data_IF_925779485635
#
_entry.id   IF_925779485635
#
_cell.length_a   1.000
_cell.length_b   1.000
_cell.length_c   1.000
_cell.angle_alpha   90.00
_cell.angle_beta   90.00
_cell.angle_gamma   90.00
#
_symmetry.space_group_name_H-M   'P 1'
#
loop_
_entity.id
_entity.type
_entity.pdbx_description
1 polymer ?
#
# COMPACT_ATOMS: atom_id res chain seq x y z
N UNK A 1 -6.69 -2.81 -40.41
CA UNK A 1 -6.01 -3.72 -40.08
C UNK A 1 -6.32 -3.27 -38.75
N UNK A 2 -6.57 -4.36 -37.55
CA UNK A 2 -5.82 -3.68 -36.06
C UNK A 2 -4.43 -3.51 -36.04
N UNK A 3 -4.62 -2.94 -34.92
CA UNK A 3 -3.23 -2.61 -35.00
C UNK A 3 -2.97 -2.74 -33.15
N UNK A 4 -2.16 -3.77 -33.15
CA UNK A 4 -1.64 -4.38 -31.40
C UNK A 4 -1.68 -3.19 -30.55
N UNK A 5 -2.09 -3.14 -29.60
CA UNK A 5 -1.22 -2.58 -28.48
C UNK A 5 0.07 -3.10 -27.44
N UNK A 6 0.58 -2.66 -26.71
CA UNK A 6 1.42 -3.46 -25.75
C UNK A 6 0.82 -4.46 -24.60
N UNK A 7 1.26 -5.42 -24.94
CA UNK A 7 0.36 -6.31 -23.76
C UNK A 7 0.50 -5.83 -22.36
N UNK A 8 -0.39 -5.64 -21.47
CA UNK A 8 -0.24 -4.85 -20.12
C UNK A 8 -0.51 -3.50 -20.63
N UNK A 9 -1.21 -2.69 -21.49
CA UNK A 9 -1.41 -1.57 -21.70
C UNK A 9 -2.70 -1.79 -22.33
N UNK A 10 -3.40 -0.78 -22.17
CA UNK A 10 -4.99 -0.41 -22.71
C UNK A 10 -5.72 0.69 -23.11
N UNK A 11 -6.24 1.11 -24.26
CA UNK A 11 -7.01 2.13 -24.50
C UNK A 11 -8.09 2.40 -23.44
N UNK A 12 -8.70 3.48 -23.08
CA UNK A 12 -9.36 3.95 -22.03
C UNK A 12 -10.49 4.69 -22.99
N UNK A 13 -11.69 4.56 -22.55
CA UNK A 13 -12.79 4.97 -23.77
C UNK A 13 -13.60 6.26 -23.04
N UNK A 14 -14.22 7.20 -23.74
CA UNK A 14 -14.61 8.31 -23.21
C UNK A 14 -15.72 7.86 -21.91
N UNK A 15 -16.37 6.83 -22.03
CA UNK A 15 -17.49 6.81 -20.65
C UNK A 15 -16.58 6.42 -19.52
N UNK A 16 -15.64 5.47 -19.81
CA UNK A 16 -14.71 5.07 -18.52
C UNK A 16 -13.85 6.04 -18.03
N UNK A 17 -13.77 6.92 -19.15
CA UNK A 17 -12.77 7.90 -18.88
C UNK A 17 -13.36 9.15 -17.85
N UNK A 18 -14.42 9.50 -18.05
CA UNK A 18 -15.41 10.34 -17.69
C UNK A 18 -15.57 9.88 -15.65
N UNK A 19 -15.89 8.45 -15.73
CA UNK A 19 -15.74 7.86 -14.19
C UNK A 19 -14.57 7.76 -13.33
N UNK A 20 -13.47 7.38 -14.33
CA UNK A 20 -12.01 7.85 -13.67
C UNK A 20 -11.90 9.14 -13.51
N UNK A 21 -12.37 10.23 -14.13
CA UNK A 21 -12.27 11.62 -13.82
C UNK A 21 -13.10 12.18 -12.55
N UNK A 22 -14.37 11.71 -12.86
CA UNK A 22 -15.01 11.48 -11.11
C UNK A 22 -14.57 11.21 -10.03
N UNK A 23 -13.73 10.21 -10.10
CA UNK A 23 -13.25 9.51 -8.71
C UNK A 23 -12.10 10.36 -8.61
N UNK A 24 -11.32 10.71 -9.74
CA UNK A 24 -10.22 11.37 -9.48
C UNK A 24 -10.55 12.82 -8.88
N UNK A 25 -11.34 13.53 -9.07
CA UNK A 25 -11.98 14.67 -8.98
C UNK A 25 -12.34 14.78 -7.45
N UNK A 26 -12.85 13.89 -6.87
CA UNK A 26 -13.51 13.47 -5.42
C UNK A 26 -12.71 13.41 -4.55
N UNK A 27 -11.42 12.30 -4.91
CA UNK A 27 -10.41 12.28 -3.85
C UNK A 27 -9.42 12.99 -4.16
N UNK A 28 -9.15 14.06 -5.09
CA UNK A 28 -8.05 15.51 -5.38
C UNK A 28 -9.33 16.58 -4.39
N UNK A 29 -10.14 16.84 -4.39
CA UNK A 29 -11.25 17.86 -3.58
C UNK A 29 -11.42 17.36 -2.22
N UNK A 30 -11.37 15.60 -1.56
CA UNK A 30 -11.36 15.67 -0.51
C UNK A 30 -9.57 16.04 0.52
N UNK A 31 -8.57 15.71 -0.31
CA UNK A 31 -7.11 15.80 -0.23
C UNK A 31 -6.88 17.62 0.25
N UNK A 32 -7.32 18.24 -1.05
CA UNK A 32 -7.78 20.05 -0.91
C UNK A 32 -8.16 20.14 0.18
N UNK A 33 -9.21 19.71 0.86
CA UNK A 33 -9.92 20.09 1.57
C UNK A 33 -9.79 20.03 3.16
N UNK A 34 -8.32 19.00 3.48
CA UNK A 34 -7.40 18.25 4.30
C UNK A 34 -5.67 19.29 4.32
N UNK A 35 -5.83 20.44 3.47
CA UNK A 35 -4.78 21.13 3.48
C UNK A 35 -3.88 20.44 2.39
N UNK A 36 -3.68 19.49 2.05
CA UNK A 36 -2.66 18.93 0.82
C UNK A 36 -3.12 19.64 -0.79
N UNK A 37 -1.98 20.71 -0.64
CA UNK A 37 -1.54 21.00 -1.91
C UNK A 37 -0.87 20.08 -3.08
N UNK A 38 -1.37 20.47 -4.22
CA UNK A 38 -1.11 19.91 -5.62
C UNK A 38 0.59 19.86 -5.32
N UNK A 39 0.85 18.86 -5.93
CA UNK A 39 2.03 18.86 -6.90
C UNK A 39 2.49 17.90 -8.32
N UNK A 40 3.26 18.06 -8.88
CA UNK A 40 3.06 17.51 -10.55
C UNK A 40 5.02 17.25 -10.73
N UNK A 41 5.51 15.80 -10.63
CA UNK A 41 6.72 15.53 -10.65
C UNK A 41 6.68 14.99 -12.17
N UNK A 42 7.77 15.24 -12.88
CA UNK A 42 8.11 14.66 -14.44
C UNK A 42 8.20 13.18 -14.14
N UNK A 43 7.88 13.13 -15.46
CA UNK A 43 7.42 11.23 -15.65
C UNK A 43 8.74 10.56 -16.02
N UNK A 44 9.53 11.23 -16.32
CA UNK A 44 11.08 11.07 -16.80
C UNK A 44 11.76 11.27 -15.48
N UNK A 45 12.80 10.37 -15.28
CA UNK A 45 13.81 10.65 -14.04
C UNK A 45 15.11 10.02 -14.36
N UNK A 46 16.14 10.79 -13.53
CA UNK A 46 17.56 10.40 -13.89
C UNK A 46 17.24 8.49 -13.35
N UNK A 47 17.84 7.54 -13.84
CA UNK A 47 18.02 6.33 -13.06
C UNK A 47 18.35 6.36 -11.52
N UNK A 48 19.78 6.76 -11.22
CA UNK A 48 20.04 7.39 -10.10
C UNK A 48 19.08 7.54 -9.08
N UNK A 49 17.92 8.46 -9.58
CA UNK A 49 17.43 8.92 -8.51
C UNK A 49 16.59 8.25 -7.95
N UNK A 50 15.90 6.98 -9.19
CA UNK A 50 15.14 6.08 -8.90
C UNK A 50 16.19 4.97 -7.83
N UNK A 51 17.49 4.81 -8.09
CA UNK A 51 17.57 3.68 -7.23
C UNK A 51 18.22 4.03 -6.03
N UNK A 52 18.05 5.41 -5.83
CA UNK A 52 17.89 5.70 -4.69
C UNK A 52 16.90 5.38 -3.41
N UNK A 53 15.85 4.65 -4.39
CA UNK A 53 14.74 3.99 -3.79
C UNK A 53 15.21 2.38 -2.85
N UNK A 54 16.20 2.30 -3.17
CA UNK A 54 16.96 0.72 -2.72
C UNK A 54 15.97 -0.48 -3.11
N UNK A 55 15.58 -0.18 -4.71
CA UNK A 55 14.69 -1.08 -5.27
C UNK A 55 16.28 -1.77 -6.15
N UNK A 56 16.41 -3.61 -5.84
CA UNK A 56 17.31 -4.31 -6.23
C UNK A 56 16.10 -4.95 -7.55
N UNK A 57 15.23 -5.05 -7.80
CA UNK A 57 14.23 -5.71 -8.06
C UNK A 57 14.02 -5.23 -9.65
N UNK A 58 14.34 -4.70 -10.73
CA UNK A 58 14.30 -4.05 -11.95
C UNK A 58 12.76 -4.42 -12.50
N UNK A 59 11.85 -3.74 -12.10
CA UNK A 59 10.57 -3.22 -12.70
C UNK A 59 10.51 -1.83 -13.34
N UNK A 60 11.92 -1.36 -13.29
CA UNK A 60 12.26 0.21 -14.36
C UNK A 60 12.12 0.15 -15.48
N UNK A 61 11.40 1.06 -16.48
CA UNK A 61 11.61 1.15 -18.03
C UNK A 61 12.44 2.20 -18.13
N UNK A 62 14.22 1.79 -18.92
CA UNK A 62 15.34 2.65 -18.67
C UNK A 62 15.65 2.89 -20.09
N UNK A 63 16.05 4.15 -20.59
CA UNK A 63 16.87 4.47 -22.31
C UNK A 63 17.63 5.51 -21.52
N UNK A 64 17.98 5.96 -22.56
CA UNK A 64 19.48 7.25 -22.62
C UNK A 64 18.70 8.39 -23.45
N UNK A 65 19.19 9.75 -22.99
CA UNK A 65 19.01 10.64 -23.45
C UNK A 65 19.80 11.29 -24.60
N UNK A 66 20.16 12.05 -24.74
CA UNK A 66 21.04 12.32 -26.24
C UNK A 66 22.52 12.93 -25.58
N UNK A 67 22.35 13.02 -24.10
CA UNK A 67 23.87 12.91 -23.67
C UNK A 67 24.27 11.81 -22.72
N UNK A 68 23.46 10.80 -23.44
CA UNK A 68 24.08 9.70 -22.77
C UNK A 68 23.51 9.11 -21.28
N UNK A 69 22.76 10.05 -20.68
CA UNK A 69 22.70 9.78 -19.33
C UNK A 69 21.65 8.94 -19.34
N UNK A 70 21.67 8.01 -18.25
CA UNK A 70 20.67 7.05 -18.24
C UNK A 70 19.22 7.47 -17.35
N UNK A 71 17.90 7.13 -18.35
CA UNK A 71 16.79 7.77 -17.83
C UNK A 71 16.08 6.31 -17.36
N UNK A 72 14.95 6.50 -16.95
CA UNK A 72 13.87 5.85 -16.21
C UNK A 72 12.65 6.52 -16.31
N UNK A 73 11.72 6.04 -17.00
CA UNK A 73 10.01 5.94 -16.36
C UNK A 73 9.95 5.67 -15.01
N UNK A 74 9.20 6.94 -13.91
CA UNK A 74 8.94 6.90 -13.07
C UNK A 74 7.97 5.22 -12.69
N UNK A 75 8.00 4.40 -11.10
CA UNK A 75 8.04 3.46 -10.97
C UNK A 75 6.48 3.36 -9.82
N UNK A 76 6.48 4.68 -9.26
CA UNK A 76 5.90 5.80 -8.29
C UNK A 76 5.64 7.10 -8.25
N UNK A 77 5.05 7.46 -7.43
CA UNK A 77 4.96 8.80 -6.95
C UNK A 77 5.95 9.15 -6.04
N UNK A 78 5.91 8.65 -4.71
CA UNK A 78 6.76 8.54 -3.43
C UNK A 78 7.99 9.34 -4.02
N UNK A 79 9.05 8.95 -4.53
CA UNK A 79 10.60 8.64 -4.88
C UNK A 79 10.25 9.83 -5.40
N UNK A 80 10.05 10.64 -7.09
CA UNK A 80 9.79 11.68 -7.20
C UNK A 80 9.55 12.96 -6.31
N UNK A 81 8.45 12.91 -5.45
CA UNK A 81 8.05 13.53 -4.52
C UNK A 81 8.64 13.89 -3.31
N UNK A 82 9.38 12.65 -2.93
CA UNK A 82 10.56 13.33 -2.02
C UNK A 82 12.08 13.98 -2.64
N UNK A 83 12.19 13.81 -3.48
CA UNK A 83 13.25 14.47 -4.59
C UNK A 83 13.00 15.62 -4.39
N UNK A 84 11.72 16.31 -4.68
CA UNK A 84 10.85 17.20 -4.56
C UNK A 84 10.90 18.35 -3.66
N UNK A 85 10.39 17.77 -2.38
CA UNK A 85 10.55 17.75 -1.10
C UNK A 85 11.93 18.83 -0.70
N UNK A 86 12.76 17.46 -0.68
CA UNK A 86 14.05 17.67 -0.24
C UNK A 86 15.08 18.96 -0.91
N UNK A 87 14.65 19.10 -2.28
CA UNK A 87 14.88 19.64 -3.10
C UNK A 87 14.53 21.46 -3.15
N UNK A 88 13.30 21.62 -3.36
CA UNK A 88 12.28 22.78 -3.66
C UNK A 88 12.13 23.18 -2.11
N UNK A 89 11.74 22.38 -1.61
CA UNK A 89 11.44 23.02 -0.04
C UNK A 89 12.61 22.72 1.27
N UNK A 90 14.15 23.10 0.39
CA UNK A 90 15.26 22.67 1.25
C UNK A 90 14.96 23.86 2.84
N UNK A 91 14.56 25.53 2.35
CA UNK A 91 14.27 26.24 3.17
C UNK A 91 13.16 27.02 3.80
N UNK A 92 12.63 25.90 3.51
CA UNK A 92 11.06 26.02 4.62
C UNK A 92 10.99 24.75 5.74
N UNK A 93 10.04 25.47 6.53
CA UNK A 93 9.83 24.34 7.57
C UNK A 93 8.09 23.79 7.10
N UNK A 94 8.43 22.44 7.94
CA UNK A 94 7.16 21.28 7.98
C UNK A 94 6.41 21.44 8.88
N UNK A 95 5.31 21.03 8.77
CA UNK A 95 4.96 19.86 7.81
C UNK A 95 4.67 19.91 6.35
N UNK A 96 4.89 19.48 5.42
CA UNK A 96 4.10 19.12 3.82
C UNK A 96 3.19 18.62 3.30
N UNK A 97 2.30 18.78 3.18
CA UNK A 97 1.17 18.15 3.01
C UNK A 97 1.08 18.05 1.30
N UNK A 98 1.23 17.35 0.81
CA UNK A 98 1.24 17.03 -0.95
C UNK A 98 0.41 15.75 -1.46
N UNK A 99 -0.51 16.09 -2.04
CA UNK A 99 -1.34 15.78 -3.19
C UNK A 99 -1.02 15.15 -4.37
N UNK A 100 -1.29 14.25 -5.36
CA UNK A 100 -1.24 13.99 -6.46
C UNK A 100 -1.70 13.26 -7.02
N UNK A 101 -1.77 13.45 -8.46
CA UNK A 101 -2.28 12.39 -9.55
C UNK A 101 -1.45 12.06 -11.00
N UNK A 102 -1.05 11.13 -10.97
CA UNK A 102 -0.03 10.81 -11.93
C UNK A 102 0.25 9.62 -12.92
N UNK A 103 0.40 9.12 -13.74
CA UNK A 103 1.07 7.59 -14.33
C UNK A 103 1.82 6.82 -13.38
N UNK A 104 2.33 6.05 -13.30
CA UNK A 104 3.27 5.47 -12.88
C UNK A 104 3.38 3.66 -13.89
N UNK A 105 4.62 3.32 -14.28
CA UNK A 105 5.19 2.75 -14.77
C UNK A 105 6.25 1.38 -14.49
N UNK A 106 5.37 0.42 -14.87
CA UNK A 106 6.42 -1.02 -14.18
C UNK A 106 6.69 -1.75 -15.29
N UNK A 107 7.77 -2.79 -15.52
CA UNK A 107 7.80 -4.12 -16.30
C UNK A 107 7.08 -4.78 -15.60
N UNK A 108 6.14 -5.84 -16.28
CA UNK A 108 5.50 -6.32 -16.04
C UNK A 108 5.52 -8.25 -16.22
N UNK A 109 5.70 -9.26 -15.97
CA UNK A 109 5.41 -10.27 -16.81
C UNK A 109 3.94 -10.74 -17.06
N UNK A 110 3.81 -11.05 -18.09
CA UNK A 110 2.39 -11.03 -18.45
C UNK A 110 1.18 -12.08 -17.86
N UNK A 111 0.67 -11.29 -16.47
CA UNK A 111 -0.06 -11.76 -16.17
C UNK A 111 -1.51 -11.04 -16.13
N UNK A 112 -2.65 -11.86 -15.89
CA UNK A 112 -4.10 -10.53 -15.42
C UNK A 112 -3.62 -9.71 -14.60
N UNK A 113 -4.67 -8.64 -15.14
CA UNK A 113 -4.69 -7.71 -13.98
C UNK A 113 -3.19 -6.79 -13.75
N UNK A 114 -2.37 -7.22 -14.31
CA UNK A 114 -0.83 -6.44 -14.47
C UNK A 114 -0.76 -5.41 -15.12
N UNK A 115 -1.08 -4.27 -15.02
CA UNK A 115 -0.82 -3.06 -15.86
C UNK A 115 0.93 -2.74 -16.19
N UNK A 116 1.40 -2.23 -17.36
CA UNK A 116 2.70 -1.34 -17.15
C UNK A 116 2.87 -0.05 -17.21
N UNK A 117 1.37 0.26 -17.57
CA UNK A 117 1.04 1.55 -16.71
C UNK A 117 -0.06 2.11 -16.15
N UNK A 118 -0.08 2.30 -15.11
CA UNK A 118 -1.60 3.00 -14.24
C UNK A 118 -1.55 4.42 -13.47
N UNK A 119 -2.50 4.46 -12.98
CA UNK A 119 -2.68 6.02 -12.27
C UNK A 119 -2.65 5.68 -11.40
N UNK A 120 -2.21 6.35 -10.76
CA UNK A 120 -1.91 6.52 -8.71
C UNK A 120 -2.48 7.83 -8.91
N UNK A 121 -3.21 8.49 -7.56
CA UNK A 121 -4.10 9.27 -6.63
C UNK A 121 -3.59 8.68 -5.34
N UNK A 122 -2.88 9.77 -4.80
CA UNK A 122 -2.34 10.14 -3.17
C UNK A 122 -1.99 11.00 -2.78
N UNK A 123 -1.32 10.75 -1.75
CA UNK A 123 -1.12 12.33 -0.67
C UNK A 123 0.45 11.65 -0.32
N UNK A 124 1.43 12.62 0.29
CA UNK A 124 2.37 12.60 1.08
C UNK A 124 2.37 13.81 2.17
N UNK A 125 2.96 13.38 3.47
CA UNK A 125 3.25 13.97 4.24
C UNK A 125 4.66 13.62 5.16
N UNK A 126 5.39 14.84 4.33
CA UNK A 126 6.97 14.92 5.11
C UNK A 126 6.77 16.27 6.38
N UNK A 127 7.23 15.38 7.27
CA UNK A 127 8.03 16.45 8.57
C UNK A 127 6.68 16.32 9.84
N UNK A 128 6.49 14.92 10.14
CA UNK A 128 5.39 14.67 10.62
C UNK A 128 5.25 13.12 11.25
N UNK A 129 5.79 13.10 12.63
CA UNK A 129 6.20 12.04 12.97
C UNK A 129 5.58 10.82 13.72
N UNK A 130 5.49 9.39 13.81
CA UNK A 130 4.82 8.53 13.67
C UNK A 130 4.14 9.05 15.67
N UNK A 131 3.14 8.55 16.09
CA UNK A 131 1.63 7.54 15.83
C UNK A 131 1.05 8.53 14.36
N UNK A 132 1.53 10.38 15.80
CA UNK A 132 0.10 11.09 14.83
C UNK A 132 0.10 11.44 13.24
N UNK A 133 0.99 11.05 12.56
CA UNK A 133 1.40 11.51 11.07
C UNK A 133 0.84 9.79 10.44
N UNK A 134 1.62 9.05 10.87
CA UNK A 134 0.08 7.72 10.42
C UNK A 134 -1.14 7.79 10.81
N UNK A 135 -1.36 7.87 11.90
CA UNK A 135 -3.35 8.26 12.15
C UNK A 135 -3.57 9.59 11.18
N UNK A 136 -2.54 10.20 10.86
CA UNK A 136 -3.19 11.51 10.26
C UNK A 136 -3.51 11.06 7.94
N UNK A 137 -2.88 9.86 8.31
CA UNK A 137 -2.53 9.10 6.99
C UNK A 137 -3.31 8.21 6.61
N UNK A 138 -4.07 7.07 7.39
CA UNK A 138 -4.78 6.19 7.90
C UNK A 138 -6.61 7.02 7.63
N UNK A 139 -6.42 7.83 8.54
CA UNK A 139 -7.93 8.68 8.76
C UNK A 139 -8.25 9.46 7.50
N UNK A 140 -7.17 9.76 6.37
CA UNK A 140 -7.54 10.31 5.05
C UNK A 140 -7.54 9.39 3.99
N UNK A 141 -7.03 7.91 4.89
CA UNK A 141 -7.14 6.59 3.19
C UNK A 141 -8.80 6.46 3.26
N UNK A 142 -8.98 6.05 5.04
CA UNK A 142 -10.47 5.72 5.08
C UNK A 142 -11.22 6.69 4.51
N UNK A 143 -11.12 8.15 4.96
CA UNK A 143 -11.71 8.82 4.12
C UNK A 143 -12.07 9.10 2.44
N UNK A 144 -10.90 8.47 1.77
CA UNK A 144 -11.05 8.91 0.26
C UNK A 144 -11.63 7.38 0.24
N UNK A 145 -11.63 6.05 0.98
CA UNK A 145 -12.26 5.38 0.67
C UNK A 145 -14.07 5.22 0.57
N UNK A 146 -14.46 6.16 1.89
CA UNK A 146 -16.01 6.68 2.03
C UNK A 146 -16.17 7.66 0.60
N UNK A 147 -14.99 8.61 0.63
CA UNK A 147 -15.54 9.72 -0.49
C UNK A 147 -16.33 8.63 -1.82
N UNK A 148 -15.36 7.85 -2.30
CA UNK A 148 -15.09 6.49 -3.61
C UNK A 148 -16.52 6.31 -3.73
N UNK A 149 -17.43 6.00 -2.29
CA UNK A 149 -18.49 4.84 -1.88
C UNK A 149 -18.17 3.23 -2.09
N UNK A 150 -16.41 3.32 -1.17
CA UNK A 150 -16.27 1.79 -0.91
C UNK A 150 -15.88 1.56 0.60
N UNK A 151 -17.36 1.53 0.93
CA UNK A 151 -17.44 1.44 2.08
C UNK A 151 -17.35 -0.25 2.82
N UNK A 152 -17.13 -1.24 2.17
CA UNK A 152 -16.83 -2.55 2.54
C UNK A 152 -15.00 -2.40 2.65
N UNK A 153 -13.90 -1.67 1.82
CA UNK A 153 -12.97 -1.41 2.06
C UNK A 153 -12.65 -1.26 3.12
N UNK A 154 -11.30 -2.46 3.09
CA UNK A 154 -10.12 -2.74 4.70
C UNK A 154 -8.81 -1.91 4.17
N UNK A 155 -8.59 -1.54 5.19
CA UNK A 155 -6.95 -1.25 5.44
C UNK A 155 -6.13 -2.02 6.09
N UNK A 156 -5.31 -3.09 5.93
CA UNK A 156 -4.40 -3.16 6.47
C UNK A 156 -3.35 -2.56 6.92
N UNK A 157 -2.73 -2.80 8.27
CA UNK A 157 -1.85 -1.98 9.21
C UNK A 157 -1.15 -2.92 9.42
N UNK A 158 0.54 -3.06 8.99
CA UNK A 158 1.40 -3.51 9.54
C UNK A 158 2.76 -2.77 9.99
N UNK A 159 4.16 -3.82 10.35
CA UNK A 159 5.17 -3.25 10.26
C UNK A 159 5.97 -3.65 9.59
N UNK A 160 6.87 -2.84 8.66
CA UNK A 160 8.10 -3.45 7.17
C UNK A 160 9.12 -3.60 7.98
N UNK A 161 9.43 -3.82 9.02
CA UNK A 161 10.83 -3.48 10.26
C UNK A 161 10.89 -5.34 11.00
N UNK A 162 9.42 -5.30 11.21
CA UNK A 162 9.13 -6.91 12.04
C UNK A 162 9.74 -7.93 11.59
N UNK A 163 9.46 -8.65 10.24
CA UNK A 163 10.31 -9.79 9.92
C UNK A 163 12.32 -9.30 9.29
N UNK A 164 12.22 -8.16 8.91
CA UNK A 164 13.45 -8.53 8.92
C UNK A 164 14.67 -7.81 10.44
N UNK A 165 13.80 -7.77 11.12
CA UNK A 165 14.52 -7.78 12.38
C UNK A 165 14.38 -8.87 13.54
N UNK A 166 13.41 -9.95 12.92
CA UNK A 166 12.85 -10.85 13.53
C UNK A 166 13.53 -11.90 13.13
N UNK A 167 13.84 -12.03 11.79
CA UNK A 167 15.04 -13.07 10.76
C UNK A 167 16.29 -12.48 11.27
N UNK A 168 16.88 -10.81 11.71
CA UNK A 168 18.05 -10.86 12.30
C UNK A 168 18.26 -11.11 13.33
N UNK A 169 17.55 -11.34 14.31
CA UNK A 169 17.37 -11.44 15.41
C UNK A 169 17.52 -12.93 15.63
N UNK A 170 17.21 -14.12 14.50
CA UNK A 170 17.46 -15.47 14.68
C UNK A 170 18.47 -16.01 14.23
N UNK A 171 19.48 -14.79 13.58
CA UNK A 171 20.83 -14.80 12.48
C UNK A 171 20.35 -15.51 10.94
N UNK A 172 19.01 -15.07 10.77
CA UNK A 172 18.85 -15.50 9.28
C UNK A 172 19.43 -14.08 8.06
N UNK A 173 19.97 -14.65 7.17
CA UNK A 173 20.57 -13.38 6.56
C UNK A 173 20.70 -14.06 5.02
N UNK A 174 21.31 -13.06 3.93
CA UNK A 174 21.48 -13.51 2.59
C UNK A 174 19.83 -13.99 2.02
N UNK A 175 20.71 -14.70 1.47
CA UNK A 175 19.38 -15.34 0.34
C UNK A 175 18.18 -16.20 0.89
N UNK A 176 18.03 -16.89 2.23
CA UNK A 176 17.63 -17.36 2.80
C UNK A 176 16.50 -16.60 3.22
N UNK A 177 16.83 -15.70 3.95
CA UNK A 177 16.26 -13.98 4.33
C UNK A 177 15.44 -13.77 3.58
N UNK A 178 15.99 -13.21 2.16
CA UNK A 178 15.54 -12.60 1.20
C UNK A 178 13.94 -13.82 0.72
N UNK A 179 14.70 -14.75 0.62
CA UNK A 179 13.30 -15.93 -0.01
C UNK A 179 11.76 -15.64 1.35
N UNK A 180 12.31 -15.79 1.97
CA UNK A 180 11.60 -15.32 3.20
C UNK A 180 10.48 -14.70 2.64
N UNK A 181 11.35 -13.34 2.93
CA UNK A 181 10.42 -11.74 2.67
C UNK A 181 10.15 -11.63 1.34
N UNK A 182 10.21 -12.14 0.17
CA UNK A 182 10.10 -12.48 -0.94
C UNK A 182 8.28 -13.29 -0.85
N UNK A 183 8.13 -14.04 -0.01
CA UNK A 183 7.26 -15.23 0.44
C UNK A 183 6.10 -14.20 0.66
N UNK A 184 6.30 -13.69 1.84
CA UNK A 184 5.22 -12.35 2.74
C UNK A 184 4.97 -11.27 1.99
N UNK A 185 5.84 -10.61 0.79
CA UNK A 185 5.62 -9.36 0.13
C UNK A 185 4.63 -10.38 -1.01
N UNK A 186 4.25 -11.93 -1.65
CA UNK A 186 3.21 -12.40 -2.28
C UNK A 186 2.16 -12.70 -1.17
N UNK A 187 2.12 -12.57 -0.13
CA UNK A 187 1.25 -13.61 0.47
C UNK A 187 1.19 -14.84 0.80
N UNK A 188 2.25 -15.43 0.46
CA UNK A 188 2.09 -17.01 -0.04
C UNK A 188 2.51 -17.71 1.32
N UNK A 189 1.49 -17.91 2.21
CA UNK A 189 1.53 -18.96 3.09
C UNK A 189 2.08 -20.15 3.69
N UNK A 190 1.68 -20.74 2.31
CA UNK A 190 2.49 -22.34 2.17
C UNK A 190 4.17 -22.17 1.70
N UNK A 191 4.57 -21.34 0.50
CA UNK A 191 6.07 -20.71 0.82
C UNK A 191 7.06 -20.62 2.31
N UNK A 192 5.92 -19.93 2.68
CA UNK A 192 6.50 -18.82 4.01
C UNK A 192 6.61 -20.38 5.01
N UNK A 193 5.55 -21.29 4.89
CA UNK A 193 5.74 -22.56 6.01
C UNK A 193 6.95 -23.33 5.30
N UNK A 194 6.86 -23.50 3.75
CA UNK A 194 7.77 -24.47 3.69
C UNK A 194 9.48 -24.02 3.44
N UNK A 195 9.62 -22.61 3.47
CA UNK A 195 11.09 -21.80 3.23
C UNK A 195 11.37 -21.83 4.96
N UNK A 196 10.24 -21.40 5.86
CA UNK A 196 10.67 -21.83 7.41
C UNK A 196 11.73 -22.91 7.78
N UNK A 197 10.83 -24.00 7.02
CA UNK A 197 10.85 -25.52 7.19
C UNK A 197 12.43 -25.77 6.87
N UNK A 198 12.87 -25.25 6.12
CA UNK A 198 13.99 -25.56 5.08
C UNK A 198 14.98 -24.51 6.09
N UNK A 199 14.72 -23.77 7.52
CA UNK A 199 16.11 -23.11 7.67
C UNK A 199 16.94 -23.34 8.54
N UNK A 200 18.13 -23.37 8.25
CA UNK A 200 19.45 -24.17 8.85
C UNK A 200 19.66 -22.85 9.87
N UNK A 201 19.63 -24.06 10.81
CA UNK A 201 20.74 -23.28 12.58
C UNK A 201 19.66 -22.40 13.61
N UNK A 202 18.00 -22.67 12.91
CA UNK A 202 17.23 -22.11 13.98
C UNK A 202 16.00 -23.19 14.63
N UNK A 203 16.17 -22.70 16.01
CA UNK A 203 14.62 -24.19 16.99
C UNK A 203 13.39 -24.00 15.73
N UNK A 204 12.68 -25.44 16.14
CA UNK A 204 11.57 -25.49 16.04
C UNK A 204 10.35 -24.49 16.44
N UNK A 205 10.49 -23.76 17.86
CA UNK A 205 9.78 -22.61 18.10
C UNK A 205 9.65 -21.06 17.26
N UNK A 206 11.47 -21.05 16.98
CA UNK A 206 11.40 -19.88 15.93
C UNK A 206 10.59 -20.15 14.56
N UNK A 207 10.92 -21.19 13.83
CA UNK A 207 10.50 -21.93 12.66
C UNK A 207 8.45 -20.95 13.09
N UNK A 208 7.86 -21.97 14.21
CA UNK A 208 6.35 -21.75 14.44
C UNK A 208 6.43 -20.04 14.53
N UNK A 209 7.02 -19.36 15.25
CA UNK A 209 6.89 -17.94 15.29
C UNK A 209 7.13 -17.21 13.67
N UNK A 210 8.48 -17.35 13.17
CA UNK A 210 7.70 -17.32 11.23
C UNK A 210 6.41 -17.26 10.91
N UNK A 211 5.75 -18.45 10.77
CA UNK A 211 4.66 -18.98 10.11
C UNK A 211 3.28 -18.61 10.87
N UNK A 212 3.53 -18.55 12.21
CA UNK A 212 2.14 -17.95 13.47
C UNK A 212 2.13 -16.62 12.64
N UNK A 213 3.31 -15.38 13.10
CA UNK A 213 3.20 -14.06 13.15
C UNK A 213 2.56 -13.99 11.03
N UNK A 214 3.50 -14.42 10.42
CA UNK A 214 2.75 -14.54 9.06
C UNK A 214 1.30 -14.59 8.49
N UNK A 215 0.82 -15.31 9.46
CA UNK A 215 -0.93 -15.21 9.40
C UNK A 215 -1.12 -14.13 10.09
N UNK A 216 -0.90 -13.84 11.28
CA UNK A 216 -1.44 -13.01 12.36
C UNK A 216 -2.72 -11.94 12.11
N UNK A 217 -3.88 -11.72 11.56
CA UNK A 217 -4.55 -10.21 11.61
C UNK A 217 -6.05 -10.33 12.56
N UNK A 218 -6.40 -9.20 12.48
CA UNK A 218 -7.44 -9.07 13.48
C UNK A 218 -7.75 -7.53 14.05
N UNK A 219 -7.79 -7.36 15.36
CA UNK A 219 -7.87 -6.01 15.77
C UNK A 219 -7.28 -6.03 16.78
N UNK A 220 -7.08 -5.35 18.26
CA UNK A 220 -6.18 -4.96 18.98
C UNK A 220 -5.68 -6.82 19.75
N UNK A 221 -6.96 -7.58 19.51
CA UNK A 221 -6.54 -8.77 19.89
C UNK A 221 -5.80 -9.38 19.29
N UNK A 222 -4.74 -8.84 18.58
CA UNK A 222 -3.37 -9.64 17.63
C UNK A 222 -2.24 -9.27 18.26
N UNK A 223 -2.48 -8.09 18.70
CA UNK A 223 -1.04 -7.76 19.38
C UNK A 223 -0.51 -8.52 21.04
N UNK A 224 -1.85 -9.08 21.38
CA UNK A 224 -1.72 -9.66 22.28
C UNK A 224 -1.49 -11.41 21.96
N UNK A 225 -1.76 -11.75 21.41
CA UNK A 225 -1.27 -13.12 20.61
C UNK A 225 0.10 -12.97 19.99
N UNK A 226 0.24 -11.46 19.96
CA UNK A 226 2.05 -11.35 19.09
C UNK A 226 2.52 -11.59 20.26
N UNK A 227 2.26 -10.83 21.29
CA UNK A 227 3.17 -11.00 22.53
C UNK A 227 3.99 -12.30 23.31
N UNK A 228 2.44 -13.21 22.96
CA UNK A 228 2.67 -15.11 23.47
C UNK A 228 3.68 -15.28 22.69
N UNK A 229 4.01 -15.05 21.69
CA UNK A 229 5.06 -15.64 20.42
C UNK A 229 6.29 -14.63 20.94
N UNK A 230 6.26 -13.73 21.43
CA UNK A 230 7.54 -12.73 21.81
C UNK A 230 8.44 -12.57 21.10
N UNK A 231 9.94 -12.11 21.48
CA UNK A 231 11.32 -12.10 21.41
C UNK A 231 10.87 -9.87 20.80
N UNK A 232 12.10 -9.41 21.15
CA UNK A 232 12.41 -8.14 21.05
C UNK A 232 11.75 -7.46 19.71
N UNK A 233 12.13 -7.96 18.28
CA UNK A 233 11.55 -7.83 17.53
C UNK A 233 9.72 -7.58 17.30
N UNK A 234 9.06 -8.48 17.55
CA UNK A 234 7.74 -8.09 17.99
C UNK A 234 7.37 -7.68 18.92
N UNK A 235 7.90 -7.22 19.99
CA UNK A 235 7.42 -6.35 21.04
C UNK A 235 7.69 -4.86 20.48
N UNK A 236 8.70 -4.39 19.56
CA UNK A 236 9.19 -3.33 19.33
C UNK A 236 8.14 -2.85 17.82
N UNK A 237 7.81 -3.70 16.99
CA UNK A 237 6.84 -3.28 16.16
C UNK A 237 4.83 -3.27 17.35
N UNK A 238 4.89 -4.42 17.74
CA UNK A 238 3.63 -3.79 18.51
C UNK A 238 3.55 -2.85 19.29
N UNK A 239 4.38 -2.61 20.32
CA UNK A 239 4.32 -1.14 20.51
C UNK A 239 3.84 0.09 19.10
N UNK A 240 4.85 0.16 17.98
CA UNK A 240 4.40 0.68 17.00
C UNK A 240 3.01 1.01 16.40
N UNK A 241 2.76 -0.62 16.53
CA UNK A 241 1.29 -0.40 16.15
C UNK A 241 -0.11 -0.46 16.21
N UNK A 242 0.18 -0.47 18.36
CA UNK A 242 -0.57 -0.14 19.62
C UNK A 242 -0.91 1.49 19.64
N UNK A 243 0.01 2.14 19.55
CA UNK A 243 0.17 3.49 19.67
C UNK A 243 -0.33 3.95 18.50
N UNK A 244 -0.31 3.71 16.99
CA UNK A 244 -0.89 4.13 15.87
C UNK A 244 -2.62 3.33 15.95
N UNK A 245 -3.25 1.95 16.11
CA UNK A 245 -3.97 1.79 16.51
C UNK A 245 -4.79 2.29 17.38
N UNK A 246 -4.71 2.43 18.81
CA UNK A 246 -5.16 3.34 19.90
C UNK A 246 -5.68 4.58 19.44
N UNK A 247 -4.73 5.53 18.46
CA UNK A 247 -4.76 6.73 17.44
C UNK A 247 -6.42 6.80 16.97
N UNK A 248 -6.57 5.54 15.85
CA UNK A 248 -7.14 5.35 15.20
C UNK A 248 -8.58 4.77 15.65
N UNK A 249 -8.38 3.84 16.81
CA UNK A 249 -9.91 3.35 17.62
C UNK A 249 -10.41 4.93 17.93
N UNK A 250 -9.75 5.54 18.76
CA UNK A 250 -9.82 7.39 19.29
C UNK A 250 -11.01 8.09 18.47
N UNK A 251 -10.48 7.89 16.75
CA UNK A 251 -11.64 8.65 16.11
C UNK A 251 -12.38 7.60 15.21
N UNK A 252 -12.74 6.33 16.36
CA UNK A 252 -13.92 5.66 15.46
C UNK A 252 -13.30 4.59 14.01
N UNK A 253 -12.20 4.77 13.76
CA UNK A 253 -11.46 3.63 12.89
C UNK A 253 -11.27 2.49 13.06
N UNK A 254 -11.56 1.72 13.67
CA UNK A 254 -10.97 0.43 14.28
C UNK A 254 -11.70 -0.70 13.50
N UNK A 255 -13.15 0.14 13.12
CA UNK A 255 -13.83 -1.16 12.31
C UNK A 255 -13.51 -1.19 10.36
N UNK A 256 -12.86 0.06 10.37
CA UNK A 256 -11.89 -0.23 8.65
C UNK A 256 -10.26 -0.48 8.85
N UNK A 257 -9.90 -1.06 10.06
CA UNK A 257 -8.59 -0.93 9.88
C UNK A 257 -8.57 -2.12 10.69
N UNK A 258 -7.57 -3.33 9.93
CA UNK A 258 -7.04 -4.84 10.31
C UNK A 258 -5.33 -4.78 10.31
N UNK A 259 -5.19 -5.01 11.55
CA UNK A 259 -3.77 -5.36 12.12
C UNK A 259 -3.76 -6.75 10.99
N UNK A 260 -2.11 -6.47 10.55
CA UNK A 260 -1.74 -7.81 9.62
C UNK A 260 -0.21 -7.55 9.61
N UNK A 261 0.15 -8.34 10.93
CA UNK A 261 1.49 -8.67 11.19
C UNK A 261 2.22 -9.62 10.09
N UNK A 262 1.70 -10.12 8.79
CA UNK A 262 2.04 -10.64 7.55
C UNK A 262 2.18 -9.81 6.99
N UNK A 263 2.00 -8.91 6.81
CA UNK A 263 1.70 -7.70 5.64
C UNK A 263 3.51 -6.86 5.53
N UNK A 264 4.28 -7.16 4.57
CA UNK A 264 5.39 -6.83 3.61
C UNK A 264 5.01 -6.10 2.38
N UNK A 265 5.71 -4.94 1.97
CA UNK A 265 5.60 -4.59 0.52
C UNK A 265 6.65 -4.69 0.06
N UNK A 266 7.07 -4.83 -0.93
CA UNK A 266 8.19 -5.18 -1.72
C UNK A 266 8.41 -3.46 -2.52
N UNK A 267 8.79 -2.49 -1.34
CA UNK A 267 9.53 -1.41 -1.51
C UNK A 267 10.41 -1.37 -0.62
N UNK A 268 11.64 -1.16 -0.89
CA UNK A 268 12.93 -1.21 -0.16
C UNK A 268 12.80 -0.20 0.53
N UNK A 269 12.28 1.33 0.78
CA UNK A 269 12.43 2.81 1.21
C UNK A 269 11.09 2.32 2.50
N UNK A 270 10.42 1.68 2.67
CA UNK A 270 9.04 1.12 4.27
C UNK A 270 9.98 1.40 5.08
N UNK A 271 9.83 2.22 6.66
CA UNK A 271 10.06 2.07 7.95
C UNK A 271 9.06 2.47 8.69
N UNK A 272 8.97 1.01 9.54
CA UNK A 272 7.57 1.15 10.68
C UNK A 272 6.30 0.74 9.56
N UNK A 273 4.90 1.41 9.94
CA UNK A 273 4.05 1.11 10.01
C UNK A 273 4.32 1.39 8.11
N UNK A 274 3.16 -0.07 7.43
CA UNK A 274 2.97 0.27 6.23
C UNK A 274 1.36 -0.31 6.42
N UNK A 275 0.80 -0.18 4.93
CA UNK A 275 -1.00 0.46 4.77
C UNK A 275 -0.77 -1.01 3.28
N UNK A 276 -2.03 -1.51 3.17
CA UNK A 276 -2.59 -1.97 2.49
C UNK A 276 -3.92 -2.18 2.15
N UNK A 277 -4.85 -1.70 1.03
CA UNK A 277 -6.22 -1.62 0.81
C UNK A 277 -7.27 -2.81 0.53
N UNK A 278 -7.58 -3.28 1.07
CA UNK A 278 -8.18 -4.56 0.21
C UNK A 278 -9.90 -4.22 0.39
N UNK A 279 -10.64 -4.42 -1.14
CA UNK A 279 -12.10 -4.56 -0.70
C UNK A 279 -12.41 -6.47 -1.13
N UNK A 280 -13.42 -6.72 0.01
CA UNK A 280 -13.97 -8.09 -0.87
C UNK A 280 -14.58 -8.33 -1.97
N UNK A 281 -14.86 -7.27 -3.01
CA UNK A 281 -15.78 -7.48 -4.46
C UNK A 281 -14.58 -7.13 -4.89
N UNK A 282 -12.94 -7.28 -4.93
CA UNK A 282 -11.97 -7.65 -5.91
C UNK A 282 -10.91 -8.34 -5.23
N UNK A 283 -10.23 -9.14 -6.28
CA UNK A 283 -8.87 -9.82 -5.68
C UNK A 283 -7.53 -9.11 -5.99
N UNK A 284 -7.55 -7.91 -5.78
CA UNK A 284 -5.83 -7.04 -6.05
C UNK A 284 -6.63 -6.05 -5.15
N UNK A 285 -5.20 -5.66 -4.21
CA UNK A 285 -4.88 -4.69 -3.71
C UNK A 285 -5.00 -3.56 -4.60
N UNK A 286 -6.21 -2.69 -3.89
CA UNK A 286 -7.18 -1.12 -4.14
C UNK A 286 -5.99 0.07 -3.96
N UNK A 287 -4.53 -0.17 -3.22
CA UNK A 287 -3.61 0.61 -3.19
C UNK A 287 -3.01 0.48 -2.05
N UNK A 288 -2.00 1.55 -1.12
CA UNK A 288 -1.18 1.10 -0.24
C UNK A 288 -0.11 2.22 0.15
N UNK A 289 0.27 2.26 1.63
CA UNK A 289 1.39 2.97 1.64
C UNK A 289 2.24 2.86 2.98
N UNK A 290 2.46 3.75 3.32
CA UNK A 290 3.53 3.37 4.91
C UNK A 290 3.85 4.59 5.13
N UNK A 291 5.46 4.64 6.43
CA UNK A 291 5.86 5.16 6.64
C UNK A 291 7.25 4.98 5.44
N UNK A 292 8.14 6.10 5.74
CA UNK A 292 9.54 5.76 4.93
C UNK A 292 10.56 7.47 5.61
N UNK A 293 10.74 7.28 6.60
CA UNK A 293 11.23 7.91 7.01
C UNK A 293 12.54 8.46 7.18
N UNK A 294 13.14 7.58 6.36
CA UNK A 294 14.59 7.76 6.07
C UNK A 294 15.13 7.82 4.49
N UNK A 295 13.56 8.05 3.71
CA UNK A 295 14.35 7.91 2.02
C UNK A 295 14.18 9.53 1.77
N UNK A 296 13.92 10.87 2.74
CA UNK A 296 13.97 11.85 2.52
C UNK A 296 15.28 12.13 2.92
N UNK A 297 16.33 11.63 3.60
CA UNK A 297 17.54 11.42 4.01
C UNK A 297 18.60 11.23 2.90
N UNK A 298 17.97 10.25 1.97
CA UNK A 298 18.84 9.74 0.88
C UNK A 298 18.80 11.03 -0.18
N UNK A 299 18.25 12.12 -0.24
CA UNK A 299 18.14 12.85 -0.93
C UNK A 299 18.68 14.34 -0.14
N UNK A 300 19.52 14.20 0.89
CA UNK A 300 20.12 15.13 1.68
C UNK A 300 19.50 16.12 2.98
N UNK A 301 18.16 15.68 3.16
CA UNK A 301 17.21 16.21 4.23
C UNK A 301 16.26 15.05 4.96
N UNK A 302 17.15 14.92 5.88
CA UNK A 302 16.47 13.82 7.19
C UNK A 302 15.20 14.42 7.66
N UNK A 303 13.56 13.89 7.16
CA UNK A 303 12.76 13.94 8.01
C UNK A 303 11.76 13.01 7.69
N UNK A 304 10.93 12.52 8.84
CA UNK A 304 10.06 11.92 8.99
C UNK A 304 8.56 11.95 8.09
N UNK A 305 8.90 10.91 6.86
CA UNK A 305 7.75 10.73 6.24
C UNK A 305 6.61 9.72 5.84
N UNK A 306 5.56 10.12 5.73
CA UNK A 306 4.25 8.61 5.53
C UNK A 306 3.67 9.21 4.36
N UNK A 307 2.59 8.57 3.36
CA UNK A 307 2.12 8.73 2.34
C UNK A 307 1.30 7.40 2.05
N UNK A 308 0.26 7.61 0.93
CA UNK A 308 -0.52 6.36 0.35
C UNK A 308 -0.86 6.97 -0.67
N UNK A 309 -0.85 5.58 -1.84
CA UNK A 309 -1.59 5.56 -3.13
C UNK A 309 -2.42 4.86 -2.94
N UNK A 310 -4.08 5.05 -3.96
CA UNK A 310 -4.90 4.22 -4.40
C UNK A 310 -4.62 4.00 -6.12
N UNK A 311 -4.61 2.83 -6.39
CA UNK A 311 -4.75 2.90 -8.03
C UNK A 311 -6.22 3.14 -8.52
N UNK A 312 -6.05 4.15 -9.35
CA UNK A 312 -7.51 4.58 -9.90
C UNK A 312 -8.48 3.48 -10.72
N UNK A 313 -8.08 2.42 -11.30
CA UNK A 313 -8.17 2.18 -11.84
C UNK A 313 -9.23 0.98 -11.49
N UNK A 314 -8.07 0.53 -10.30
CA UNK A 314 -8.51 -0.48 -9.13
C UNK A 314 -10.02 -0.29 -8.42
N UNK A 315 -9.69 1.14 -8.40
CA UNK A 315 -10.94 1.81 -6.85
C UNK A 315 -12.53 1.84 -8.50
N UNK A 316 -11.73 2.25 -9.42
CA UNK A 316 -12.99 2.25 -10.37
C UNK A 316 -13.83 0.89 -10.68
N UNK A 317 -12.87 -0.15 -11.06
CA UNK A 317 -13.46 -1.91 -10.95
C UNK A 317 -14.44 -1.95 -9.55
N UNK A 318 -13.66 -1.82 -8.64
CA UNK A 318 -14.07 -2.04 -7.21
C UNK A 318 -15.17 -1.24 -6.83
N UNK A 319 -15.80 -0.04 -7.22
CA UNK A 319 -17.10 0.74 -7.18
C UNK A 319 -18.26 0.18 -8.42
N UNK A 320 -17.36 -0.69 -9.34
CA UNK A 320 -18.65 -1.14 -10.36
C UNK A 320 -19.07 -2.74 -9.53
N UNK A 321 -18.13 -3.56 -8.96
CA UNK A 321 -18.59 -4.79 -8.42
C UNK A 321 -19.12 -4.46 -6.70
N UNK A 322 -18.85 -3.45 -6.13
CA UNK A 322 -19.85 -3.13 -5.16
C UNK A 322 -20.74 -2.90 -5.23
N UNK A 323 -21.28 -2.05 -6.71
CA UNK A 323 -22.65 -1.77 -7.08
C UNK A 323 -23.48 -2.96 -7.48
N UNK A 324 -22.56 -3.77 -8.24
CA UNK A 324 -23.35 -5.21 -9.00
C UNK A 324 -23.82 -5.55 -7.30
N UNK A 325 -22.89 -5.86 -6.40
CA UNK A 325 -23.41 -6.60 -5.06
C UNK A 325 -24.33 -6.42 -4.40
N UNK A 326 -24.48 -5.18 -4.31
CA UNK A 326 -25.80 -4.70 -3.41
C UNK A 326 -26.84 -4.62 -4.56
N UNK A 327 -26.72 -4.47 -5.82
CA UNK A 327 -28.13 -4.87 -6.65
C UNK A 327 -28.52 -6.51 -6.86
N UNK A 328 -27.65 -6.99 -6.70
CA UNK A 328 -28.01 -8.40 -6.73
C UNK A 328 -28.74 -9.05 -4.94
N UNK A 329 -28.07 -8.23 -3.88
CA UNK A 329 -28.84 -8.50 -2.32
C UNK A 329 -30.27 -8.37 -2.57
N UNK A 330 -30.15 -6.92 -2.94
CA UNK A 330 -31.93 -5.87 -3.19
C UNK A 330 -32.90 -6.81 -4.17
N UNK A 331 -32.11 -7.57 -4.90
CA UNK A 331 -33.52 -8.27 -5.76
C UNK A 331 -33.29 -9.54 -4.40
N UNK A 332 -32.06 -10.34 -4.20
CA UNK A 332 -32.74 -11.41 -3.42
C UNK A 332 -33.57 -11.18 -2.18
N UNK A 333 -33.51 -10.24 -1.42
CA UNK A 333 -34.31 -9.49 -0.63
C UNK A 333 -35.22 -9.32 -0.58
N UNK A 334 -36.21 -8.89 -1.84
CA UNK A 334 -37.31 -9.01 -2.21
C UNK A 334 -37.80 -9.93 -2.69
N UNK A 335 -37.21 -11.37 -3.68
CA UNK A 335 -37.94 -12.30 -3.84
C UNK A 335 -38.11 -12.89 -2.17
N UNK A 336 -37.41 -13.27 -1.51
CA UNK A 336 -37.38 -13.92 -0.10
C UNK A 336 -38.75 -13.25 0.73
N UNK A 337 -38.52 -12.09 0.47
CA UNK A 337 -40.29 -11.35 1.37
C UNK A 337 -41.36 -11.35 0.37
N UNK A 338 -41.72 -11.54 -1.11
CA UNK A 338 -42.45 -12.20 -1.77
C UNK A 338 -42.97 -13.56 -1.51
N UNK A 339 -42.30 -14.36 -1.51
CA UNK A 339 -42.28 -15.98 -0.78
C UNK A 339 -43.00 -16.04 0.87
N UNK A 340 -42.33 -15.46 1.54
CA UNK A 340 -42.88 -15.14 3.23
C UNK A 340 -44.42 -14.54 2.43
N UNK A 341 -45.28 -14.21 1.93
CA UNK A 341 -46.91 -13.50 2.03
C UNK A 341 -47.78 -14.34 1.97
N UNK A 342 -47.27 -15.88 0.57
CA UNK A 342 -47.80 -16.32 0.12
C UNK A 342 -48.58 -17.82 0.88
N UNK A 343 -48.65 -17.88 2.50
CA UNK A 343 -48.69 -18.78 3.09
C UNK A 343 -49.56 -18.79 4.34
N UNK A 344 -50.86 -17.74 4.35
CA UNK A 344 -52.32 -17.65 5.10
C UNK A 344 -52.73 -17.52 4.58
N UNK A 345 -53.48 -18.40 3.78
CA UNK A 345 -55.06 -18.45 3.38
C UNK A 345 -55.46 -20.07 3.92
#
# INVERSE_FOLDING_TARGET
>A
MNQPIPTGSRDILPEEMRELRAIESTLAELFESRGYGEVATPTIEFHDVIALADRPKDGSYRFFDEAGSMLALRSDMTVPIARLVANRFASQDGPFRLRYSGSAYRTVRPQRGQMREFRQIGIELSGAAAPGGTVEIVELLVGALDAVGLDRAVVGLGDADLFRQLLADMGVEGAARDRILDCLARHDLVAIEAEAGDLAGIGEEQRAAIVALSSLRGGSEVLERASEIGGAAVERASSRLAETYEGLEAKGMAGRVQLDLGLLRDLGYYTGAILEVYDPALGHVLGGGGRYDDLLGRFGRAMPAAGFALYLERVHIAQAEEERMAREQGARSKEQGASGVGGAA
#
